data_IF_473009905161
#
_entry.id   IF_473009905161
#
_cell.length_a   1.000
_cell.length_b   1.000
_cell.length_c   1.000
_cell.angle_alpha   90.00
_cell.angle_beta   90.00
_cell.angle_gamma   90.00
#
_symmetry.space_group_name_H-M   'P 1'
#
loop_
_entity.id
_entity.type
_entity.pdbx_description
1 polymer ?
#
# COMPACT_ATOMS: atom_id res chain seq x y z
N UNK A 1 5.52 -4.67 -0.04
CA UNK A 1 6.56 -6.28 -0.17
C UNK A 1 6.57 -7.29 -1.12
N UNK A 2 7.11 -7.75 -1.91
CA UNK A 2 7.37 -8.57 -2.81
C UNK A 2 7.54 -9.96 -2.47
N UNK A 3 8.30 -9.82 -1.49
CA UNK A 3 8.88 -11.24 -0.72
C UNK A 3 8.38 -11.57 0.90
N UNK A 4 8.58 -12.47 1.33
CA UNK A 4 8.50 -12.66 2.80
C UNK A 4 9.99 -12.34 3.36
N UNK A 5 9.48 -11.76 4.69
CA UNK A 5 9.96 -10.87 5.23
C UNK A 5 10.41 -11.65 6.76
N UNK A 6 12.03 -12.02 7.10
CA UNK A 6 12.01 -12.54 8.61
C UNK A 6 11.53 -11.65 9.30
N UNK A 7 10.30 -11.53 10.41
CA UNK A 7 10.06 -11.02 11.66
C UNK A 7 11.37 -10.93 12.78
N UNK A 8 12.52 -9.89 12.45
CA UNK A 8 13.60 -9.26 13.01
C UNK A 8 13.40 -7.82 13.18
N UNK A 9 13.38 -7.37 14.42
CA UNK A 9 13.44 -6.16 14.54
C UNK A 9 14.64 -5.40 14.12
N UNK A 10 14.41 -4.12 13.74
CA UNK A 10 15.73 -3.31 13.19
C UNK A 10 16.94 -3.74 12.35
N UNK A 11 16.57 -4.37 11.79
CA UNK A 11 17.26 -5.31 10.29
C UNK A 11 16.52 -4.65 9.30
N UNK A 12 17.23 -3.33 8.30
CA UNK A 12 17.07 -3.10 7.53
C UNK A 12 16.92 -3.51 6.14
N UNK A 13 16.29 -4.38 5.23
CA UNK A 13 16.32 -4.89 4.10
C UNK A 13 15.65 -4.19 2.65
N UNK A 14 15.76 -4.51 1.48
CA UNK A 14 15.31 -4.16 0.46
C UNK A 14 14.54 -4.65 -0.41
N UNK A 15 13.65 -4.65 -0.73
CA UNK A 15 12.06 -5.14 -1.65
C UNK A 15 11.32 -4.32 -2.36
N UNK A 16 11.21 -4.51 -3.18
CA UNK A 16 10.49 -3.66 -4.43
C UNK A 16 10.62 -2.29 -4.42
N UNK A 17 11.97 -2.17 -4.77
CA UNK A 17 12.94 -1.20 -4.34
C UNK A 17 12.98 -0.06 -3.56
N UNK A 18 12.45 -0.61 -2.22
CA UNK A 18 12.56 0.50 -1.37
C UNK A 18 12.68 -0.75 0.09
N UNK A 19 13.59 0.40 0.70
CA UNK A 19 14.36 0.39 2.29
C UNK A 19 13.06 0.10 3.01
N UNK A 20 13.26 -1.00 3.68
CA UNK A 20 11.96 -1.08 4.92
C UNK A 20 12.92 -1.88 6.00
N UNK A 21 12.06 -1.47 7.37
CA UNK A 21 12.84 -2.55 8.26
C UNK A 21 11.18 -2.97 9.52
N UNK A 22 11.63 -4.07 10.28
CA UNK A 22 10.57 -3.94 11.23
C UNK A 22 11.25 -3.09 12.59
N UNK A 23 10.32 -2.41 13.43
CA UNK A 23 10.59 -2.54 14.61
C UNK A 23 9.45 -2.30 15.71
N UNK A 24 9.72 -2.46 17.00
CA UNK A 24 8.89 -2.10 17.85
C UNK A 24 8.27 -1.10 18.45
N UNK A 25 7.19 -1.21 18.85
CA UNK A 25 6.28 0.58 19.03
C UNK A 25 6.12 0.19 20.37
N UNK A 26 5.66 1.49 21.14
CA UNK A 26 4.65 0.98 22.64
C UNK A 26 3.29 0.61 22.16
N UNK A 27 2.96 -0.23 23.19
CA UNK A 27 2.08 -1.28 22.84
C UNK A 27 1.01 -0.96 24.08
N UNK A 28 -0.28 -1.28 23.87
CA UNK A 28 -0.79 -1.39 25.78
C UNK A 28 -1.14 -2.44 25.58
N UNK A 29 -1.05 -3.44 24.89
CA UNK A 29 -1.09 -5.00 24.95
C UNK A 29 -0.11 -5.87 25.48
N UNK A 30 -0.11 -7.59 26.19
CA UNK A 30 0.65 -8.16 26.36
C UNK A 30 1.64 -8.68 24.95
N UNK A 31 1.66 -8.32 23.64
CA UNK A 31 2.33 -8.54 22.96
C UNK A 31 2.61 -7.22 22.15
N UNK A 32 4.37 -7.87 21.59
CA UNK A 32 4.85 -6.70 21.06
C UNK A 32 4.24 -6.16 20.06
N UNK A 33 4.01 -4.64 19.52
CA UNK A 33 3.95 -4.37 18.85
C UNK A 33 5.04 -3.87 17.71
N UNK A 34 4.61 -4.74 16.37
CA UNK A 34 5.06 -4.49 15.68
C UNK A 34 4.60 -3.13 14.70
N UNK A 35 6.04 -2.74 13.82
CA UNK A 35 5.54 -1.54 12.59
C UNK A 35 6.38 -1.89 11.71
N UNK A 36 5.61 -2.20 10.87
CA UNK A 36 6.79 -2.16 8.85
C UNK A 36 7.21 -0.37 9.03
N UNK A 37 8.60 0.07 8.72
CA UNK A 37 8.44 0.68 7.97
C UNK A 37 9.37 0.94 7.14
N UNK A 38 9.28 2.05 6.00
CA UNK A 38 9.43 2.46 4.57
C UNK A 38 10.72 3.39 4.75
N UNK A 39 11.69 3.74 4.19
CA UNK A 39 12.34 4.64 3.97
C UNK A 39 12.51 5.57 2.72
N UNK A 40 11.17 6.41 3.08
CA UNK A 40 10.87 7.80 2.12
C UNK A 40 11.21 8.83 2.64
N UNK A 41 11.59 10.02 1.46
CA UNK A 41 11.87 11.26 1.61
C UNK A 41 12.76 11.74 2.58
N UNK A 42 13.82 10.38 2.56
CA UNK A 42 14.71 11.20 3.85
C UNK A 42 14.54 10.29 5.11
N UNK A 43 13.63 10.26 5.24
CA UNK A 43 13.34 9.29 6.66
C UNK A 43 12.43 8.53 6.79
N UNK A 44 12.54 7.73 8.09
CA UNK A 44 12.04 6.33 8.06
C UNK A 44 10.06 6.48 8.14
N UNK A 45 9.02 5.89 7.27
CA UNK A 45 7.69 6.28 7.70
C UNK A 45 7.23 5.31 8.17
N UNK A 46 5.90 5.25 9.14
CA UNK A 46 5.18 4.13 9.76
C UNK A 46 4.26 3.21 8.13
N UNK A 47 4.06 2.00 7.86
CA UNK A 47 3.22 1.62 7.04
C UNK A 47 2.07 0.97 7.63
N UNK A 48 2.33 0.46 8.52
CA UNK A 48 1.46 0.09 9.01
C UNK A 48 2.00 -0.81 10.55
N UNK A 49 1.06 -1.59 11.25
CA UNK A 49 1.12 -1.62 12.90
C UNK A 49 0.91 -3.01 12.74
N UNK A 50 1.27 -4.09 13.47
CA UNK A 50 0.71 -5.59 14.00
C UNK A 50 1.14 -6.03 15.33
N UNK A 51 0.56 -6.83 15.54
CA UNK A 51 1.35 -7.58 16.84
C UNK A 51 1.08 -9.64 16.58
N UNK A 52 1.76 -10.47 16.90
CA UNK A 52 1.72 -11.88 16.31
C UNK A 52 0.57 -12.66 17.10
N UNK A 53 -0.48 -12.08 17.69
CA UNK A 53 -1.93 -12.75 17.63
C UNK A 53 -2.23 -14.04 16.43
N UNK A 54 -2.78 -14.85 16.89
CA UNK A 54 -3.12 -15.75 15.41
C UNK A 54 -4.61 -15.09 15.39
N UNK A 55 -5.11 -15.17 13.87
CA UNK A 55 -6.45 -14.52 13.23
C UNK A 55 -6.88 -16.34 12.77
N UNK A 56 -8.47 -16.23 13.31
CA UNK A 56 -8.84 -17.38 13.02
C UNK A 56 -10.00 -16.82 11.69
N UNK A 57 -10.36 -17.57 10.64
CA UNK A 57 -11.55 -17.28 9.79
C UNK A 57 -12.76 -16.38 9.63
N UNK A 58 -13.40 -16.29 11.06
CA UNK A 58 -14.13 -15.91 11.22
C UNK A 58 -14.00 -13.77 11.62
N UNK A 59 -12.27 -14.63 11.87
CA UNK A 59 -12.14 -12.84 12.45
C UNK A 59 -11.93 -12.07 11.32
N UNK A 60 -11.68 -12.23 10.23
CA UNK A 60 -11.26 -11.55 8.65
C UNK A 60 -12.88 -11.18 8.27
N UNK A 61 -14.32 -12.33 8.40
CA UNK A 61 -15.43 -11.89 7.86
C UNK A 61 -16.05 -10.75 8.75
N UNK A 62 -15.72 -10.34 9.73
CA UNK A 62 -16.39 -9.35 10.98
C UNK A 62 -15.55 -8.30 10.15
N UNK A 63 -13.89 -8.10 10.27
CA UNK A 63 -13.81 -6.99 9.57
C UNK A 63 -13.87 -6.55 7.94
N UNK A 64 -13.58 -7.64 7.43
CA UNK A 64 -14.43 -7.46 6.31
C UNK A 64 -15.90 -6.68 6.00
N UNK A 65 -16.28 -7.33 6.53
CA UNK A 65 -17.92 -6.75 6.22
C UNK A 65 -18.26 -5.48 6.89
N UNK A 66 -17.43 -5.25 8.12
CA UNK A 66 -17.62 -4.28 8.79
C UNK A 66 -16.72 -2.91 7.47
N UNK A 67 -15.28 -2.80 7.05
CA UNK A 67 -15.06 -2.33 5.83
C UNK A 67 -15.56 -2.34 4.54
N UNK A 68 -16.56 -2.83 4.57
CA UNK A 68 -16.75 -3.05 3.22
C UNK A 68 -17.95 -2.13 3.04
N UNK A 69 -19.61 -2.64 4.66
CA UNK A 69 -20.49 -1.83 4.43
C UNK A 69 -20.36 -0.85 5.25
N UNK A 70 -19.49 -0.37 6.13
CA UNK A 70 -19.81 0.40 6.92
C UNK A 70 -20.31 1.69 6.29
N UNK A 71 -20.87 2.62 6.44
CA UNK A 71 -20.75 4.29 5.69
C UNK A 71 -19.74 5.16 5.79
N UNK A 72 -19.42 4.94 7.09
CA UNK A 72 -17.54 5.65 7.74
C UNK A 72 -16.53 5.35 6.95
N UNK A 73 -16.55 3.73 6.57
CA UNK A 73 -15.17 3.31 5.76
C UNK A 73 -15.05 4.23 4.15
N UNK A 74 -13.26 4.77 4.33
CA UNK A 74 -13.42 5.30 2.93
C UNK A 74 -13.21 4.55 2.19
N UNK A 75 -13.12 2.62 1.96
CA UNK A 75 -13.28 2.08 0.99
C UNK A 75 -14.89 1.71 0.40
N UNK A 76 -15.88 2.59 0.91
CA UNK A 76 -17.42 2.41 0.38
C UNK A 76 -17.65 3.64 -0.47
N UNK A 77 -16.80 4.24 -0.39
CA UNK A 77 -16.58 6.20 -0.51
C UNK A 77 -15.91 6.95 -1.62
N UNK A 78 -14.73 5.91 -2.08
CA UNK A 78 -14.04 6.49 -3.12
C UNK A 78 -13.23 5.33 -3.91
N UNK A 79 -12.38 5.83 -5.04
CA UNK A 79 -11.79 4.61 -6.11
C UNK A 79 -10.72 4.35 -4.68
N UNK A 80 -10.10 3.30 -4.47
CA UNK A 80 -8.93 3.46 -3.78
C UNK A 80 -8.09 1.54 -4.70
N UNK A 81 -7.20 1.76 -4.94
CA UNK A 81 -6.15 0.94 -5.65
C UNK A 81 -4.75 0.94 -5.83
N UNK A 82 -4.49 0.02 -5.58
CA UNK A 82 -2.95 -0.43 -5.44
C UNK A 82 -2.31 -1.63 -5.75
N UNK A 83 -1.49 -1.05 -6.94
CA UNK A 83 0.09 -2.25 -7.65
C UNK A 83 1.47 -1.80 -7.57
N UNK A 84 1.85 -2.77 -6.59
CA UNK A 84 3.28 -3.37 -6.85
C UNK A 84 3.83 -3.38 -7.55
N UNK A 85 4.84 -3.37 -8.79
CA UNK A 85 5.10 -3.93 -9.28
C UNK A 85 7.10 -4.32 -8.65
N UNK A 86 8.03 -5.05 -9.28
CA UNK A 86 9.62 -4.34 -9.31
C UNK A 86 10.27 -3.65 -9.23
N UNK A 87 9.77 -2.62 -10.39
CA UNK A 87 10.35 -1.17 -10.33
C UNK A 87 9.50 0.08 -9.68
N UNK A 88 7.86 -0.33 -9.41
CA UNK A 88 7.01 0.87 -8.61
C UNK A 88 6.35 0.61 -8.39
N UNK A 89 5.44 1.25 -7.35
CA UNK A 89 4.18 1.11 -6.89
C UNK A 89 3.69 2.07 -6.92
N UNK A 90 2.70 2.23 -7.80
CA UNK A 90 1.07 3.03 -7.99
C UNK A 90 0.12 2.90 -6.97
N UNK A 91 -0.01 3.90 -6.63
CA UNK A 91 -1.46 4.10 -5.87
C UNK A 91 -2.66 5.03 -6.71
N UNK A 92 -3.89 4.86 -7.00
CA UNK A 92 -4.85 5.16 -7.29
C UNK A 92 -6.01 5.55 -6.32
N UNK A 93 -5.78 7.00 -5.74
CA UNK A 93 -6.99 7.48 -4.65
C UNK A 93 -7.75 8.57 -5.46
N UNK A 94 -9.12 8.12 -5.29
CA UNK A 94 -9.81 8.84 -5.97
C UNK A 94 -9.82 9.14 -7.55
N UNK A 95 -9.42 10.55 -7.72
CA UNK A 95 -8.37 11.08 -9.29
C UNK A 95 -7.01 11.20 -9.27
N UNK A 96 -6.35 10.92 -8.17
CA UNK A 96 -5.38 11.30 -7.95
C UNK A 96 -4.29 9.62 -7.86
N UNK A 97 -3.47 9.72 -8.97
CA UNK A 97 -2.24 8.61 -9.62
C UNK A 97 -1.29 8.79 -8.79
N UNK A 98 -0.37 8.26 -8.26
CA UNK A 98 0.54 8.58 -7.54
C UNK A 98 1.25 7.56 -7.76
N UNK A 99 2.12 7.80 -8.27
CA UNK A 99 3.48 6.70 -8.82
C UNK A 99 5.05 6.95 -7.63
N UNK A 100 5.39 5.97 -7.42
CA UNK A 100 6.40 5.94 -6.59
C UNK A 100 7.81 5.10 -7.08
N UNK A 101 8.45 5.35 -7.79
CA UNK A 101 9.78 4.37 -8.63
C UNK A 101 10.80 4.76 -7.56
N UNK A 102 12.28 3.34 -7.94
CA UNK A 102 12.93 2.98 -7.20
C UNK A 102 14.19 2.27 -8.34
N UNK A 103 14.64 3.68 -8.72
CA UNK A 103 16.37 3.36 -9.74
C UNK A 103 17.21 3.05 -8.68
N UNK A 104 18.07 1.51 -9.54
CA UNK A 104 18.77 1.39 -9.05
C UNK A 104 19.64 2.48 -9.58
N UNK A 105 20.74 3.05 -9.18
CA UNK A 105 22.07 4.16 -9.44
C UNK A 105 23.29 3.57 -9.03
N UNK A 106 23.62 2.35 -8.75
CA UNK A 106 24.33 1.57 -8.99
C UNK A 106 24.65 0.93 -7.57
N UNK A 107 26.14 0.13 -7.38
CA UNK A 107 26.14 -0.35 -5.99
C UNK A 107 25.55 -0.29 -4.78
N UNK A 108 24.42 -0.37 -4.22
CA UNK A 108 24.19 -0.53 -3.11
C UNK A 108 23.04 0.82 -2.95
N UNK A 109 22.98 1.98 -4.06
CA UNK A 109 22.74 3.18 -4.24
C UNK A 109 21.25 3.17 -5.29
N UNK A 110 19.63 3.32 -4.08
CA UNK A 110 18.66 3.42 -4.60
C UNK A 110 18.02 4.75 -4.86
N UNK A 111 17.43 5.68 -5.62
CA UNK A 111 16.71 6.47 -5.92
C UNK A 111 15.38 6.39 -6.28
N UNK A 112 15.05 7.23 -5.40
CA UNK A 112 13.29 7.29 -5.43
C UNK A 112 12.89 8.34 -6.04
N UNK A 113 11.98 8.22 -6.54
CA UNK A 113 11.15 9.16 -7.35
C UNK A 113 9.90 9.14 -7.07
N UNK A 114 8.52 10.18 -6.88
CA UNK A 114 7.64 10.49 -6.94
C UNK A 114 6.81 11.14 -8.24
N UNK A 115 6.09 10.57 -8.62
CA UNK A 115 5.33 11.39 -9.83
C UNK A 115 4.06 11.23 -9.59
N UNK A 116 2.86 12.59 -9.28
CA UNK A 116 1.19 12.73 -9.31
C UNK A 116 0.96 13.05 -10.01
N UNK A 117 -0.51 12.61 -10.79
CA UNK A 117 -1.39 13.40 -11.58
C UNK A 117 -2.63 12.97 -11.13
N UNK A 118 -3.46 13.90 -11.72
CA UNK A 118 -4.99 13.88 -11.61
C UNK A 118 -5.86 13.44 -13.20
N UNK A 119 -7.08 12.40 -13.05
CA UNK A 119 -6.96 11.71 -13.81
C UNK A 119 -8.40 12.77 -14.10
N UNK A 120 -8.89 13.25 -15.43
CA UNK A 120 -9.49 14.59 -15.68
C UNK A 120 -11.47 13.38 -15.62
N UNK A 121 -11.62 12.26 -16.08
CA UNK A 121 -12.63 11.82 -16.58
C UNK A 121 -12.41 9.81 -16.19
N UNK A 122 -14.00 9.48 -16.67
CA UNK A 122 -14.36 7.89 -16.32
C UNK A 122 -13.51 7.16 -17.61
N UNK A 123 -13.74 7.37 -18.86
CA UNK A 123 -12.93 7.19 -19.55
C UNK A 123 -11.29 6.47 -19.35
N UNK A 124 -10.59 8.03 -19.08
CA UNK A 124 -9.47 7.92 -18.58
C UNK A 124 -9.30 6.88 -17.11
N UNK A 125 -10.09 7.06 -16.36
CA UNK A 125 -9.79 5.91 -15.19
C UNK A 125 -9.91 4.53 -15.51
N UNK A 126 -10.77 4.19 -16.44
CA UNK A 126 -11.16 2.97 -16.39
C UNK A 126 -10.08 2.24 -17.23
N UNK A 127 -9.13 3.70 -18.42
CA UNK A 127 -8.15 2.82 -19.26
C UNK A 127 -6.78 2.80 -18.20
N UNK A 128 -6.33 3.62 -17.31
CA UNK A 128 -5.75 3.36 -15.99
C UNK A 128 -5.93 2.05 -15.15
N UNK A 129 -6.95 1.76 -14.94
CA UNK A 129 -7.23 0.78 -14.30
C UNK A 129 -6.81 -0.53 -14.90
N UNK A 130 -7.63 -0.78 -16.12
CA UNK A 130 -6.81 -2.18 -16.79
C UNK A 130 -5.34 -1.85 -17.22
N UNK A 131 -4.70 -0.77 -17.62
CA UNK A 131 -3.53 -0.98 -18.69
C UNK A 131 -2.27 -0.51 -16.75
N UNK A 132 -2.52 0.28 -16.33
CA UNK A 132 -1.75 0.48 -15.50
C UNK A 132 -1.47 -0.50 -14.12
N UNK A 133 -3.06 -0.83 -13.94
CA UNK A 133 -3.44 -1.85 -12.45
C UNK A 133 -3.91 -3.06 -12.66
N UNK A 134 -4.08 -3.19 -13.70
CA UNK A 134 -4.52 -4.58 -14.07
C UNK A 134 -5.73 -4.97 -13.91
N UNK A 135 -6.83 -4.37 -13.48
CA UNK A 135 -7.73 -4.09 -13.33
C UNK A 135 -9.37 -3.42 -14.65
N UNK A 136 -9.56 -4.32 -14.53
CA UNK A 136 -11.27 -4.52 -15.36
C UNK A 136 -12.04 -4.26 -14.09
N UNK A 137 -12.43 -3.10 -14.46
CA UNK A 137 -13.68 -2.08 -14.07
C UNK A 137 -15.28 -2.63 -14.42
N UNK A 138 -16.11 -3.39 -14.04
CA UNK A 138 -16.99 -4.05 -14.19
C UNK A 138 -17.91 -3.00 -15.07
N UNK A 139 -18.34 -3.38 -15.77
CA UNK A 139 -19.80 -2.44 -16.67
C UNK A 139 -20.76 -1.67 -16.12
N UNK A 140 -20.93 -0.27 -16.19
CA UNK A 140 -21.55 0.31 -15.38
C UNK A 140 -21.23 0.88 -14.01
N UNK A 141 -20.47 0.28 -13.37
CA UNK A 141 -19.76 0.81 -12.19
C UNK A 141 -19.30 2.15 -12.43
N UNK A 142 -19.77 3.50 -11.94
CA UNK A 142 -19.52 4.76 -11.69
C UNK A 142 -18.38 4.83 -11.02
N UNK A 143 -16.90 5.36 -11.77
CA UNK A 143 -15.48 5.44 -11.15
C UNK A 143 -15.47 6.83 -10.48
N UNK A 144 -15.73 7.53 -10.65
CA UNK A 144 -15.56 9.29 -10.52
C UNK A 144 -16.93 9.90 -9.98
N UNK A 145 -16.84 9.99 -9.02
CA UNK A 145 -17.75 10.98 -7.92
C UNK A 145 -18.14 12.56 -9.10
#
# INVERSE_FOLDING_TARGET
LLEPVPLIADTEFHDAGRRHRLVHAPGRGPLATWVLQAYLAGGWEAQYAFTVEPFEPPDFEVINWHIATNPRSPFARRLYVQRLTPDAHLLLDGDRVTETRADDVGPGRVRVSIEERRLTGEAETRRVLAEDFGIDAPEGLRLTR
#
